data_IF_260576300374
#
_entry.id   IF_260576300374
#
_cell.length_a   1.000
_cell.length_b   1.000
_cell.length_c   1.000
_cell.angle_alpha   90.00
_cell.angle_beta   90.00
_cell.angle_gamma   90.00
#
_symmetry.space_group_name_H-M   'P 1'
#
loop_
_entity.id
_entity.type
_entity.pdbx_description
1 polymer ?
#
# COMPACT_ATOMS: atom_id res chain seq x y z
N UNK A 1 14.35 -22.96 -6.50
CA UNK A 1 13.58 -21.85 -7.66
C UNK A 1 14.43 -20.80 -7.22
N UNK A 2 14.38 -20.06 -8.82
CA UNK A 2 15.41 -19.03 -9.21
C UNK A 2 14.71 -18.20 -8.63
N UNK A 3 15.63 -17.20 -7.97
CA UNK A 3 15.86 -15.58 -7.39
C UNK A 3 16.08 -14.88 -8.48
N UNK A 4 14.61 -14.46 -9.24
CA UNK A 4 15.05 -13.18 -10.48
C UNK A 4 15.78 -12.33 -9.46
N UNK A 5 17.20 -11.84 -10.19
CA UNK A 5 17.94 -10.99 -9.81
C UNK A 5 17.01 -9.18 -9.61
N UNK A 6 16.10 -9.14 -10.02
CA UNK A 6 15.80 -8.09 -10.37
C UNK A 6 14.35 -7.91 -9.45
N UNK A 7 14.10 -6.73 -9.03
CA UNK A 7 13.22 -5.81 -8.33
C UNK A 7 11.63 -5.98 -9.02
N UNK A 8 10.55 -6.01 -8.24
CA UNK A 8 8.88 -5.79 -9.09
C UNK A 8 9.05 -4.84 -9.50
N UNK A 9 9.57 -3.62 -9.25
CA UNK A 9 9.33 -2.08 -10.03
C UNK A 9 10.20 -2.16 -10.99
N UNK A 10 10.83 -3.34 -11.09
CA UNK A 10 12.15 -3.48 -12.42
C UNK A 10 11.37 -4.30 -13.37
N UNK A 11 10.55 -5.20 -13.08
CA UNK A 11 10.03 -6.08 -14.00
C UNK A 11 8.80 -5.70 -14.74
N UNK A 12 8.12 -4.82 -13.52
CA UNK A 12 7.08 -4.19 -14.36
C UNK A 12 7.00 -2.83 -15.89
N UNK A 13 8.61 -2.43 -15.07
CA UNK A 13 9.06 -0.96 -15.90
C UNK A 13 9.18 -1.91 -17.38
N UNK A 14 9.76 -2.83 -17.03
CA UNK A 14 10.58 -3.96 -18.54
C UNK A 14 9.09 -4.44 -19.05
N UNK A 15 8.15 -4.75 -18.62
CA UNK A 15 6.70 -5.19 -18.96
C UNK A 15 6.07 -4.01 -19.94
N UNK A 16 6.26 -2.72 -19.38
CA UNK A 16 5.73 -1.03 -19.85
C UNK A 16 6.45 -1.06 -20.98
N UNK A 17 7.49 -1.37 -21.50
CA UNK A 17 8.60 -1.11 -22.16
C UNK A 17 8.18 -1.30 -23.74
N UNK A 18 8.17 -0.64 -24.32
CA UNK A 18 8.02 -0.85 -26.22
C UNK A 18 9.66 -1.21 -26.41
N UNK A 19 10.05 -2.58 -26.79
CA UNK A 19 11.46 -2.85 -27.20
C UNK A 19 11.45 -2.52 -28.62
N UNK A 20 10.96 -2.17 -29.37
CA UNK A 20 10.94 -1.41 -30.80
C UNK A 20 10.74 0.05 -30.67
N UNK A 21 10.19 0.82 -29.93
CA UNK A 21 10.39 2.16 -30.03
C UNK A 21 10.63 2.83 -28.72
N UNK A 22 10.99 2.24 -27.96
CA UNK A 22 11.45 2.66 -26.23
C UNK A 22 10.08 3.12 -25.67
N UNK A 23 8.89 3.08 -25.76
CA UNK A 23 7.87 3.73 -25.20
C UNK A 23 7.54 3.50 -23.95
N UNK A 24 7.17 3.77 -23.00
CA UNK A 24 6.35 3.24 -22.51
C UNK A 24 4.86 3.23 -22.04
N UNK A 25 4.29 2.47 -21.89
CA UNK A 25 2.92 2.23 -21.65
C UNK A 25 2.74 2.32 -20.74
N UNK A 26 1.32 3.58 -20.98
CA UNK A 26 0.60 3.88 -19.57
C UNK A 26 1.13 4.55 -18.42
N UNK A 27 1.92 5.79 -19.24
CA UNK A 27 2.85 6.01 -18.07
C UNK A 27 2.84 6.60 -16.98
N UNK A 28 1.68 7.08 -16.67
CA UNK A 28 1.69 8.16 -15.57
C UNK A 28 0.64 6.99 -14.57
N UNK A 29 -0.10 5.95 -15.11
CA UNK A 29 -0.33 4.61 -14.21
C UNK A 29 0.55 3.71 -13.91
N UNK A 30 1.97 4.07 -14.71
CA UNK A 30 3.25 3.21 -14.34
C UNK A 30 3.81 3.94 -13.02
N UNK A 31 3.85 5.13 -13.23
CA UNK A 31 4.38 5.56 -11.85
C UNK A 31 3.94 5.23 -10.59
N UNK A 32 2.73 5.34 -10.79
CA UNK A 32 2.03 4.57 -9.31
C UNK A 32 2.34 3.22 -9.22
N UNK A 33 2.18 2.08 -10.07
CA UNK A 33 2.70 1.03 -10.16
C UNK A 33 3.95 0.78 -8.98
N UNK A 34 5.16 1.77 -9.83
CA UNK A 34 6.38 1.43 -9.51
C UNK A 34 6.28 2.19 -7.74
N UNK A 35 5.82 2.99 -7.42
CA UNK A 35 5.25 3.33 -6.30
C UNK A 35 4.59 2.20 -5.14
N UNK A 36 3.47 1.63 -5.80
CA UNK A 36 3.37 0.21 -5.19
C UNK A 36 3.49 -1.11 -5.78
N UNK A 37 4.92 -1.02 -6.40
CA UNK A 37 5.62 -2.45 -6.25
C UNK A 37 7.33 -2.34 -5.18
N UNK A 38 7.44 -1.12 -5.11
CA UNK A 38 8.29 -1.04 -3.84
C UNK A 38 7.28 -1.31 -2.72
N UNK A 39 6.18 -1.17 -1.93
CA UNK A 39 5.69 -1.70 -0.88
C UNK A 39 5.36 -3.15 -1.21
N UNK A 40 4.96 -4.08 -2.49
CA UNK A 40 5.35 -5.49 -2.41
C UNK A 40 6.72 -5.66 -2.17
N UNK A 41 7.66 -4.77 -2.56
CA UNK A 41 8.91 -5.53 -2.65
C UNK A 41 9.55 -5.37 -1.20
N UNK A 42 9.24 -4.65 -0.76
CA UNK A 42 9.43 -4.23 0.99
C UNK A 42 8.19 -5.39 1.89
N UNK A 43 7.45 -6.26 1.52
CA UNK A 43 6.79 -6.85 1.94
C UNK A 43 7.09 -8.31 1.84
N UNK A 44 7.83 -8.73 0.53
CA UNK A 44 8.37 -9.89 0.30
C UNK A 44 9.69 -9.63 0.86
N UNK A 45 10.45 -8.81 1.05
CA UNK A 45 11.61 -8.89 2.30
C UNK A 45 11.35 -8.33 3.43
N UNK A 46 10.08 -9.00 3.94
CA UNK A 46 9.34 -9.22 5.60
C UNK A 46 9.68 -7.56 6.23
N UNK A 47 9.58 -6.51 5.17
CA UNK A 47 10.07 -5.45 6.19
C UNK A 47 8.73 -4.67 6.48
N UNK A 48 7.64 -4.85 5.91
CA UNK A 48 6.56 -4.22 6.13
C UNK A 48 5.11 -5.14 6.02
N UNK A 49 3.86 -5.44 6.36
CA UNK A 49 2.91 -6.19 6.45
C UNK A 49 1.73 -5.11 6.09
N UNK A 50 0.60 -5.58 5.63
CA UNK A 50 -0.46 -5.07 5.25
C UNK A 50 -1.34 -5.35 6.67
N UNK A 51 -2.46 -4.07 7.06
CA UNK A 51 -2.73 -3.98 8.18
C UNK A 51 -4.47 -3.10 7.56
N UNK A 52 -5.05 -4.09 7.32
CA UNK A 52 -6.24 -3.44 6.22
C UNK A 52 -6.19 -2.77 5.33
N UNK A 53 -6.33 -1.75 4.95
CA UNK A 53 -6.30 -0.81 4.10
C UNK A 53 -4.65 -0.10 4.41
N UNK A 54 -4.15 -0.29 4.60
CA UNK A 54 -2.92 0.75 5.60
C UNK A 54 -1.69 -0.74 5.49
N UNK A 55 -0.43 0.26 5.74
CA UNK A 55 0.46 -0.86 5.35
C UNK A 55 1.26 -0.24 6.80
N UNK A 56 2.05 -1.07 7.57
CA UNK A 56 2.80 -0.74 9.08
C UNK A 56 4.30 -1.56 8.36
N UNK A 57 5.06 -1.07 9.41
CA UNK A 57 6.57 -1.27 9.16
C UNK A 57 6.83 -2.38 10.55
N UNK A 58 6.99 -3.42 9.74
CA UNK A 58 6.85 -4.74 10.98
C UNK A 58 8.76 -5.09 11.72
N UNK A 59 9.89 -4.58 10.48
CA UNK A 59 10.84 -4.92 10.51
C UNK A 59 11.63 -3.82 9.91
N UNK A 60 12.05 -2.55 10.27
CA UNK A 60 13.10 -1.42 9.69
C UNK A 60 14.64 -1.85 9.40
N UNK A 61 14.74 -2.58 9.12
CA UNK A 61 15.83 -3.27 9.33
C UNK A 61 16.32 -2.67 6.97
N UNK A 62 17.58 -2.43 6.47
CA UNK A 62 17.95 -2.45 5.47
C UNK A 62 17.65 -3.57 4.77
N UNK A 63 17.11 -3.77 3.46
CA UNK A 63 16.93 -4.47 2.49
C UNK A 63 18.84 -4.22 1.54
N UNK A 64 19.20 -3.92 1.61
CA UNK A 64 20.35 -3.51 1.00
C UNK A 64 20.28 -2.82 -0.99
N UNK A 65 18.68 -2.52 -1.23
CA UNK A 65 18.37 -1.42 -2.48
C UNK A 65 18.11 -0.08 -1.87
N UNK A 66 18.94 0.87 -2.34
CA UNK A 66 18.71 2.75 -1.73
C UNK A 66 17.84 2.88 -2.12
N UNK A 67 16.97 2.72 -3.11
CA UNK A 67 15.94 2.70 -3.43
C UNK A 67 14.22 2.80 -2.28
N UNK A 68 14.74 1.18 -2.53
CA UNK A 68 13.61 0.08 -1.39
C UNK A 68 13.86 0.94 0.26
N UNK A 69 15.19 1.23 0.49
CA UNK A 69 15.82 1.46 2.31
C UNK A 69 15.02 3.12 2.13
N UNK A 70 15.38 3.88 0.91
CA UNK A 70 14.86 5.35 1.30
C UNK A 70 12.80 5.11 1.31
N UNK A 71 12.36 4.70 0.49
CA UNK A 71 11.09 4.17 1.01
C UNK A 71 10.35 3.39 2.45
N UNK A 72 11.13 2.83 2.77
CA UNK A 72 10.89 2.58 4.31
C UNK A 72 11.44 3.20 5.33
N UNK A 73 12.71 4.20 5.10
CA UNK A 73 12.56 5.05 5.93
C UNK A 73 11.53 6.07 5.85
N UNK A 74 11.26 6.55 4.76
CA UNK A 74 9.82 7.23 4.64
C UNK A 74 8.58 6.90 5.25
N UNK A 75 8.18 5.05 5.59
CA UNK A 75 7.28 4.72 6.25
C UNK A 75 7.41 4.69 7.80
N UNK A 76 8.93 4.43 7.90
CA UNK A 76 9.00 4.33 9.12
C UNK A 76 8.80 6.19 9.97
N UNK A 77 9.53 6.96 9.16
CA UNK A 77 9.05 8.59 10.00
C UNK A 77 7.31 8.32 10.01
N UNK A 78 6.79 8.35 9.15
CA UNK A 78 5.35 8.42 9.57
C UNK A 78 4.86 8.01 11.34
N UNK A 79 5.52 7.06 12.14
CA UNK A 79 5.38 6.03 13.38
C UNK A 79 4.05 5.47 13.34
N UNK A 80 3.42 5.62 12.48
CA UNK A 80 1.89 4.70 12.39
C UNK A 80 1.72 4.14 10.39
N UNK A 81 0.48 2.83 10.94
CA UNK A 81 0.39 2.67 9.46
C UNK A 81 -0.61 3.86 8.92
N UNK A 82 0.67 3.36 7.52
CA UNK A 82 -0.46 4.33 6.36
C UNK A 82 -1.02 3.79 5.08
N UNK A 83 -2.27 4.67 5.12
CA UNK A 83 -3.17 3.98 3.91
C UNK A 83 -2.18 4.02 2.36
N UNK A 84 -2.82 2.34 2.13
CA UNK A 84 -1.77 2.20 0.76
C UNK A 84 -2.06 3.22 -0.31
N UNK A 85 -3.34 3.86 -0.30
CA UNK A 85 -3.84 4.87 -1.42
C UNK A 85 -3.05 6.51 -1.31
N UNK A 86 -2.46 6.70 0.02
CA UNK A 86 -2.13 7.77 0.06
C UNK A 86 -0.60 7.26 -0.19
N UNK A 87 -0.11 6.29 0.20
CA UNK A 87 1.42 6.72 -0.20
C UNK A 87 1.59 6.76 -1.42
N UNK A 88 1.02 5.53 -2.41
CA UNK A 88 0.90 5.86 -3.41
C UNK A 88 0.77 7.18 -4.84
N UNK A 89 -0.57 7.93 -4.11
CA UNK A 89 -0.40 8.84 -5.04
C UNK A 89 -0.01 10.07 -4.29
N UNK A 90 1.33 9.68 -3.18
CA UNK A 90 1.88 11.09 -2.98
C UNK A 90 3.10 11.50 -4.00
N UNK A 91 3.64 12.37 -3.86
CA UNK A 91 4.66 12.75 -4.58
C UNK A 91 5.94 12.12 -5.23
N UNK A 92 6.17 11.38 -6.18
CA UNK A 92 6.99 10.14 -6.34
C UNK A 92 8.16 10.71 -7.41
N UNK A 93 8.24 12.06 -6.96
CA UNK A 93 9.49 12.72 -8.34
C UNK A 93 10.78 11.91 -8.74
N UNK A 94 10.61 11.65 -9.67
CA UNK A 94 11.79 10.60 -10.29
C UNK A 94 11.43 9.42 -9.99
N UNK A 95 10.92 8.60 -9.46
CA UNK A 95 11.25 6.77 -8.88
C UNK A 95 11.57 6.36 -10.32
N UNK A 96 10.90 6.35 -11.48
CA UNK A 96 10.63 6.17 -12.83
C UNK A 96 12.21 5.79 -13.41
N UNK A 97 12.61 7.27 -13.16
CA UNK A 97 14.27 7.68 -13.85
C UNK A 97 15.05 7.04 -12.79
N UNK A 98 14.96 6.57 -11.38
CA UNK A 98 16.00 5.78 -10.67
C UNK A 98 15.94 4.46 -10.82
N UNK A 99 14.82 3.98 -11.46
CA UNK A 99 14.83 2.08 -11.61
C UNK A 99 15.51 1.89 -13.20
N UNK A 100 14.95 3.77 -14.05
CA UNK A 100 15.33 3.14 -15.58
C UNK A 100 16.91 3.21 -15.61
N UNK A 101 17.65 4.60 -14.39
CA UNK A 101 19.05 4.29 -14.60
C UNK A 101 19.97 3.54 -13.89
N UNK A 102 19.14 2.57 -12.88
CA UNK A 102 20.10 1.20 -12.34
C UNK A 102 19.52 0.15 -12.97
N UNK A 103 18.73 0.20 -14.33
CA UNK A 103 18.45 -1.00 -15.69
C UNK A 103 19.40 -0.80 -16.35
N UNK A 104 19.60 0.79 -16.77
CA UNK A 104 20.78 1.16 -17.90
C UNK A 104 22.10 0.46 -17.11
N UNK A 105 22.37 0.99 -15.51
CA UNK A 105 23.65 0.28 -14.90
C UNK A 105 23.79 -1.59 -15.71
N UNK A 106 23.05 -1.89 -15.03
CA UNK A 106 22.75 -3.36 -15.28
C UNK A 106 22.89 -3.71 -17.24
N UNK A 107 22.73 -3.23 -18.09
CA UNK A 107 22.99 -3.58 -19.58
C UNK A 107 21.62 -3.63 -19.44
N UNK A 108 20.10 -3.60 -18.46
CA UNK A 108 19.16 -4.26 -19.41
C UNK A 108 17.95 -3.19 -19.96
N UNK A 109 18.80 -2.04 -20.37
CA UNK A 109 18.57 -0.93 -21.09
C UNK A 109 19.41 -0.42 -21.40
N UNK A 110 19.02 0.85 -22.94
CA UNK A 110 20.01 1.73 -22.74
C UNK A 110 19.55 3.19 -23.03
N UNK A 111 20.13 3.83 -23.04
CA UNK A 111 19.31 5.45 -23.54
C UNK A 111 19.55 5.78 -24.54
N UNK A 112 18.62 5.97 -25.28
CA UNK A 112 18.60 6.23 -26.85
C UNK A 112 17.88 8.07 -26.70
N UNK A 113 19.42 8.72 -27.09
CA UNK A 113 18.84 10.13 -27.70
C UNK A 113 17.79 10.40 -28.89
N UNK A 114 16.59 11.06 -28.52
CA UNK A 114 15.83 11.58 -29.53
C UNK A 114 15.48 13.06 -29.22
N UNK A 115 14.76 13.67 -30.16
CA UNK A 115 14.26 14.78 -30.77
C UNK A 115 12.56 14.77 -30.39
N UNK A 116 12.38 15.59 -29.32
CA UNK A 116 10.87 16.24 -29.40
C UNK A 116 10.96 17.46 -29.74
N UNK A 117 9.64 17.65 -31.01
CA UNK A 117 9.64 18.75 -31.70
C UNK A 117 10.95 19.60 -32.39
N UNK A 118 11.60 18.65 -32.77
CA UNK A 118 13.36 18.88 -33.35
C UNK A 118 13.95 19.61 -32.50
N UNK A 119 13.86 20.13 -31.63
CA UNK A 119 14.69 21.27 -30.71
C UNK A 119 14.96 20.88 -29.14
N UNK A 120 13.92 20.03 -28.80
CA UNK A 120 14.35 19.67 -27.10
C UNK A 120 14.82 17.81 -27.17
N UNK A 121 16.09 17.80 -27.10
CA UNK A 121 16.34 16.86 -26.83
C UNK A 121 15.44 15.85 -25.86
N UNK A 122 14.89 14.72 -26.16
CA UNK A 122 14.42 13.88 -25.40
C UNK A 122 15.35 12.19 -25.00
N UNK A 123 15.50 11.69 -24.02
CA UNK A 123 16.09 10.62 -23.86
C UNK A 123 14.82 9.27 -23.26
N UNK A 124 14.78 8.22 -24.41
CA UNK A 124 14.13 7.26 -24.47
C UNK A 124 14.99 6.51 -24.02
N UNK A 125 14.27 5.34 -22.85
CA UNK A 125 15.24 4.17 -22.81
C UNK A 125 14.55 2.78 -23.84
N UNK A 126 15.58 2.00 -24.11
CA UNK A 126 15.16 0.57 -25.10
C UNK A 126 15.62 -0.14 -24.18
N UNK A 127 14.76 -1.34 -24.19
CA UNK A 127 15.34 -2.80 -24.00
C UNK A 127 16.33 -2.90 -24.70
N UNK A 128 17.42 -3.49 -24.08
CA UNK A 128 19.08 -3.92 -25.00
C UNK A 128 18.82 -5.41 -25.18
N UNK A 129 18.10 -6.22 -24.33
CA UNK A 129 17.71 -8.08 -25.07
C UNK A 129 16.10 -7.92 -24.31
N UNK A 130 15.58 -8.19 -24.96
CA UNK A 130 14.02 -8.57 -24.93
C UNK A 130 13.51 -10.15 -24.54
N UNK A 131 14.84 -10.93 -23.69
CA UNK A 131 14.99 -12.16 -23.35
C UNK A 131 14.04 -11.93 -22.28
N UNK A 132 14.95 -11.11 -21.42
CA UNK A 132 14.20 -11.08 -20.18
C UNK A 132 13.08 -10.21 -20.09
N UNK A 133 12.51 -9.24 -21.01
CA UNK A 133 10.62 -9.05 -20.71
C UNK A 133 10.12 -10.60 -21.19
N UNK A 134 10.54 -10.97 -22.37
CA UNK A 134 10.12 -12.45 -22.92
C UNK A 134 10.06 -13.52 -21.23
N UNK A 135 10.82 -13.64 -20.78
CA UNK A 135 11.04 -14.57 -19.88
C UNK A 135 9.75 -13.99 -18.53
N UNK A 136 9.96 -12.88 -18.09
CA UNK A 136 9.13 -12.10 -17.23
C UNK A 136 7.16 -12.74 -17.84
N UNK A 137 7.55 -12.05 -19.18
CA UNK A 137 5.88 -12.51 -19.60
C UNK A 137 5.54 -14.06 -20.11
N UNK A 138 6.43 -15.02 -20.06
CA UNK A 138 6.38 -16.18 -20.13
C UNK A 138 5.72 -16.94 -18.72
N UNK A 139 6.54 -16.03 -17.73
CA UNK A 139 6.03 -16.81 -16.24
C UNK A 139 4.86 -16.09 -16.35
N UNK A 140 4.01 -14.55 -16.31
CA UNK A 140 2.50 -14.43 -16.30
C UNK A 140 1.75 -15.18 -17.25
N UNK A 141 2.36 -15.92 -18.61
CA UNK A 141 1.54 -16.22 -19.46
C UNK A 141 1.47 -17.86 -18.79
N UNK A 142 2.39 -18.46 -17.86
CA UNK A 142 2.12 -19.43 -17.61
C UNK A 142 0.99 -20.14 -16.18
N UNK A 143 1.00 -18.96 -15.43
CA UNK A 143 -0.07 -18.59 -14.57
C UNK A 143 -0.84 -18.88 -14.50
N UNK A 144 -1.48 -17.43 -15.79
CA UNK A 144 -2.80 -17.21 -16.47
C UNK A 144 -3.08 -18.82 -17.41
N UNK A 145 -2.25 -19.56 -18.59
CA UNK A 145 -2.75 -20.83 -18.65
C UNK A 145 -3.27 -22.08 -17.43
N UNK A 146 -2.39 -21.92 -16.82
CA UNK A 146 -2.46 -23.27 -15.61
C UNK A 146 -3.24 -23.37 -14.63
N UNK A 147 -3.95 -21.56 -14.07
CA UNK A 147 -4.50 -21.59 -13.44
C UNK A 147 -3.75 -22.09 -12.06
N UNK A 148 -2.75 -22.76 -11.79
CA UNK A 148 -2.13 -23.21 -10.69
C UNK A 148 -1.95 -21.69 -9.63
N UNK A 149 -1.77 -21.73 -8.75
CA UNK A 149 -1.36 -20.41 -7.63
C UNK A 149 -0.50 -20.60 -8.37
N UNK A 150 0.48 -19.48 -8.44
CA UNK A 150 1.81 -18.80 -9.05
C UNK A 150 2.59 -18.45 -7.42
N UNK A 151 4.02 -18.17 -7.56
CA UNK A 151 4.25 -17.72 -6.59
C UNK A 151 4.04 -16.26 -6.25
N UNK A 152 4.29 -15.76 -4.98
CA UNK A 152 3.38 -14.31 -5.19
C UNK A 152 4.39 -13.74 -5.13
N UNK A 153 5.60 -13.36 -5.80
CA UNK A 153 5.76 -11.92 -6.79
C UNK A 153 5.24 -12.33 -8.11
N UNK A 154 5.19 -13.72 -8.72
CA UNK A 154 4.17 -13.26 -9.77
C UNK A 154 3.01 -13.11 -9.69
N UNK A 155 2.41 -13.92 -8.63
CA UNK A 155 0.53 -12.78 -8.29
C UNK A 155 1.02 -11.81 -8.27
N UNK A 156 1.86 -10.93 -7.42
CA UNK A 156 1.81 -9.28 -7.31
C UNK A 156 2.42 -8.79 -8.09
N UNK A 157 3.14 -9.36 -9.44
CA UNK A 157 3.64 -8.35 -10.35
C UNK A 157 2.21 -8.47 -11.44
N UNK A 158 1.11 -9.49 -11.75
CA UNK A 158 0.27 -9.94 -12.70
C UNK A 158 -0.85 -8.86 -12.01
N UNK A 159 -1.17 -8.44 -10.57
CA UNK A 159 -1.36 -7.62 -9.70
C UNK A 159 -1.39 -6.22 -10.30
N UNK A 160 -0.50 -5.88 -10.29
CA UNK A 160 0.28 -4.39 -10.56
C UNK A 160 0.11 -4.19 -12.30
N UNK A 161 0.48 -5.08 -12.80
CA UNK A 161 0.46 -5.17 -14.37
C UNK A 161 -1.24 -4.90 -14.61
N UNK A 162 -2.16 -5.49 -13.91
CA UNK A 162 -3.44 -5.27 -14.15
C UNK A 162 -4.00 -4.10 -13.92
N UNK A 163 -3.35 -3.39 -12.24
CA UNK A 163 -3.51 -2.42 -12.01
C UNK A 163 -3.41 -1.03 -12.45
N UNK A 164 -2.17 -1.06 -13.73
CA UNK A 164 -1.65 -0.11 -14.21
C UNK A 164 -2.05 0.16 -15.62
N UNK A 165 -3.36 -1.02 -16.31
CA UNK A 165 -3.90 -1.03 -17.39
C UNK A 165 -2.73 -1.93 -18.09
N UNK A 166 -1.47 -2.12 -17.93
CA UNK A 166 -0.37 -2.70 -18.83
C UNK A 166 -1.50 -4.21 -19.57
N UNK A 167 -2.62 -4.84 -18.84
CA UNK A 167 -2.94 -6.08 -19.63
C UNK A 167 -3.72 -5.42 -21.61
N UNK A 168 -3.43 -4.51 -21.74
CA UNK A 168 -3.98 -4.48 -23.30
C UNK A 168 -2.74 -4.24 -24.15
N UNK A 169 -1.56 -4.19 -23.70
CA UNK A 169 0.03 -3.83 -24.08
C UNK A 169 0.50 -5.21 -23.79
N UNK A 170 0.07 -6.09 -23.09
CA UNK A 170 0.54 -7.51 -22.92
C UNK A 170 0.07 -8.25 -23.53
N UNK A 171 -1.64 -8.28 -23.90
CA UNK A 171 -2.86 -9.50 -24.48
C UNK A 171 -3.39 -8.20 -25.25
N UNK A 172 -2.91 -7.75 -26.61
CA UNK A 172 -4.01 -6.99 -27.22
C UNK A 172 -5.23 -7.51 -27.96
N UNK A 173 -6.28 -7.15 -28.57
CA UNK A 173 -7.34 -7.16 -29.29
C UNK A 173 -8.16 -8.34 -28.37
N UNK A 174 -8.98 -8.53 -29.23
CA UNK A 174 -10.84 -9.77 -28.72
C UNK A 174 -10.24 -10.98 -28.16
N UNK A 175 -9.05 -11.33 -28.82
CA UNK A 175 -8.40 -13.07 -28.16
C UNK A 175 -7.96 -12.51 -27.13
N UNK A 176 -7.05 -11.33 -26.99
CA UNK A 176 -6.39 -11.18 -25.35
C UNK A 176 -7.53 -10.77 -24.05
N UNK A 177 -8.77 -11.27 -24.24
CA UNK A 177 -9.55 -10.90 -23.56
C UNK A 177 -9.55 -11.63 -22.50
N UNK A 178 -9.60 -12.73 -22.62
CA UNK A 178 -9.84 -14.17 -21.75
C UNK A 178 -8.19 -14.02 -20.68
N UNK A 179 -7.51 -13.85 -21.39
CA UNK A 179 -5.57 -13.85 -20.32
C UNK A 179 -5.82 -12.42 -19.73
N UNK A 180 -6.66 -11.39 -19.95
CA UNK A 180 -6.56 -9.99 -19.04
C UNK A 180 -7.54 -10.28 -17.86
N UNK A 181 -8.74 -11.05 -18.42
CA UNK A 181 -9.75 -12.09 -16.89
C UNK A 181 -8.84 -12.70 -16.38
N UNK A 182 -8.12 -13.14 -16.26
CA UNK A 182 -7.07 -14.06 -15.76
C UNK A 182 -5.97 -14.07 -14.96
N UNK A 183 -5.30 -12.88 -15.86
CA UNK A 183 -4.33 -12.01 -15.26
C UNK A 183 -5.21 -10.60 -13.97
N UNK A 184 -6.59 -10.73 -13.71
CA UNK A 184 -6.93 -9.69 -12.69
C UNK A 184 -7.23 -11.16 -11.71
N UNK A 185 -7.44 -12.04 -12.06
CA UNK A 185 -7.80 -13.25 -10.62
C UNK A 185 -6.90 -13.63 -10.55
N UNK A 186 -5.89 -13.58 -10.40
CA UNK A 186 -4.22 -13.74 -10.36
C UNK A 186 -4.05 -12.90 -8.33
N UNK A 187 -4.83 -11.71 -8.79
CA UNK A 187 -4.68 -10.62 -7.36
C UNK A 187 -4.81 -11.07 -6.06
N UNK A 188 -5.76 -12.86 -6.28
CA UNK A 188 -6.15 -13.27 -5.37
C UNK A 188 -5.16 -14.25 -4.42
N UNK A 189 -4.30 -14.24 -4.93
CA UNK A 189 -2.94 -15.00 -4.36
C UNK A 189 -2.02 -14.33 -4.07
N UNK A 190 -2.21 -12.85 -3.72
CA UNK A 190 -1.52 -12.03 -3.27
C UNK A 190 -2.17 -10.86 -2.37
N UNK A 191 -2.28 -11.02 -1.07
CA UNK A 191 -2.61 -10.11 -0.19
C UNK A 191 -1.92 -8.11 -0.34
N UNK A 192 -0.72 -8.46 -0.38
CA UNK A 192 0.25 -7.36 -0.56
C UNK A 192 -0.22 -6.38 -2.18
N UNK A 193 0.08 -7.73 -2.84
CA UNK A 193 -0.62 -7.28 -4.63
C UNK A 193 -1.84 -6.82 -4.54
N UNK A 194 -2.61 -7.56 -3.96
CA UNK A 194 -4.17 -6.39 -4.24
C UNK A 194 -4.44 -5.68 -3.32
N UNK A 195 -3.82 -5.14 -2.05
CA UNK A 195 -4.18 -4.35 -1.60
C UNK A 195 -3.10 -2.93 -2.03
N UNK A 196 -2.31 -2.81 -2.68
CA UNK A 196 -1.54 -2.28 -3.50
C UNK A 196 -2.41 -2.06 -4.52
N UNK A 197 -2.84 -2.75 -5.24
CA UNK A 197 -3.32 -2.93 -6.45
C UNK A 197 -4.70 -2.38 -7.13
N UNK A 198 -5.57 -2.35 -5.96
CA UNK A 198 -6.52 -1.52 -5.55
C UNK A 198 -6.48 0.20 -5.40
N UNK A 199 -5.12 0.27 -4.16
CA UNK A 199 -4.62 1.62 -4.30
C UNK A 199 -4.31 2.33 -5.80
N UNK A 200 -3.60 1.26 -6.60
CA UNK A 200 -3.74 1.96 -7.18
C UNK A 200 -4.58 2.50 -8.12
N UNK A 201 -5.50 1.38 -8.26
CA UNK A 201 -6.90 1.78 -9.18
C UNK A 201 -7.13 2.92 -8.37
N UNK A 202 -7.88 2.63 -7.27
CA UNK A 202 -8.32 4.29 -6.19
C UNK A 202 -7.56 5.36 -6.46
N UNK A 203 -6.95 5.82 -6.56
CA UNK A 203 -5.24 7.02 -6.78
C UNK A 203 -6.16 6.97 -8.66
N UNK A 204 -6.37 6.54 -9.18
CA UNK A 204 -6.52 6.78 -10.86
C UNK A 204 -7.90 7.01 -11.06
N UNK A 205 -8.43 6.50 -9.85
CA UNK A 205 -10.24 6.83 -10.01
C UNK A 205 -10.59 7.95 -9.17
N UNK A 206 -9.20 9.06 -8.44
CA UNK A 206 -9.74 9.99 -7.78
C UNK A 206 -9.83 9.86 -6.35
N UNK A 207 -9.93 8.81 -5.92
CA UNK A 207 -10.31 8.45 -4.38
C UNK A 207 -9.07 8.65 -3.61
N UNK A 208 -8.04 8.87 -3.72
CA UNK A 208 -6.77 9.57 -2.93
C UNK A 208 -6.89 10.70 -2.25
N UNK A 209 -7.90 11.35 -2.34
CA UNK A 209 -8.13 13.04 -1.70
C UNK A 209 -9.07 12.69 -0.90
N UNK A 210 -9.89 11.91 -0.56
CA UNK A 210 -10.87 12.00 0.70
C UNK A 210 -9.78 11.72 1.95
N UNK A 211 -10.07 12.29 2.56
CA UNK A 211 -9.98 11.77 4.50
C UNK A 211 -11.18 11.24 4.32
N UNK A 212 -11.06 9.74 4.94
CA UNK A 212 -12.37 9.42 5.34
C UNK A 212 -12.25 10.09 6.86
N UNK A 213 -13.20 10.24 7.01
CA UNK A 213 -13.50 10.77 8.63
C UNK A 213 -13.32 9.11 9.65
N UNK A 214 -12.56 9.09 9.88
CA UNK A 214 -12.18 7.84 10.88
C UNK A 214 -13.63 8.05 12.15
N UNK A 215 -14.38 7.63 11.58
CA UNK A 215 -15.43 6.59 12.60
C UNK A 215 -15.06 6.11 13.98
N UNK A 216 -14.85 7.09 15.09
CA UNK A 216 -13.99 6.98 15.77
C UNK A 216 -15.28 5.69 16.44
N UNK A 217 -14.71 4.24 16.62
CA UNK A 217 -15.08 3.07 17.58
C UNK A 217 -16.28 3.94 18.64
N UNK A 218 -17.05 4.25 18.78
CA UNK A 218 -17.83 4.69 19.66
C UNK A 218 -17.93 3.86 21.36
N UNK A 219 -17.30 4.14 21.78
CA UNK A 219 -16.53 3.29 23.38
C UNK A 219 -18.02 3.54 23.66
N UNK A 220 -18.38 2.19 24.63
CA UNK A 220 -20.05 2.37 24.77
C UNK A 220 -19.90 3.45 26.34
N UNK A 221 -20.89 4.24 25.96
CA UNK A 221 -20.93 5.56 27.42
C UNK A 221 -21.14 4.27 28.54
N UNK A 222 -20.52 5.00 29.11
CA UNK A 222 -20.19 4.33 30.68
C UNK A 222 -21.55 4.81 31.24
N UNK A 223 -22.61 3.92 31.81
CA UNK A 223 -23.90 4.73 31.98
C UNK A 223 -24.00 5.60 33.68
N UNK A 224 -24.18 6.55 33.38
CA UNK A 224 -24.07 7.40 34.53
C UNK A 224 -25.10 6.66 36.00
N UNK A 225 -24.20 7.19 36.83
CA UNK A 225 -24.42 6.31 38.00
C UNK A 225 -26.02 7.07 38.76
N UNK A 226 -27.05 7.26 39.38
CA UNK A 226 -28.15 7.57 39.87
C UNK A 226 -27.75 8.37 40.36
N UNK A 227 -27.78 9.65 40.70
CA UNK A 227 -27.49 10.82 41.87
C UNK A 227 -29.32 10.70 42.58
N UNK A 228 -29.13 10.47 43.94
CA UNK A 228 -29.57 10.49 45.21
C UNK A 228 -30.30 11.61 45.34
N UNK A 229 -31.65 11.78 45.21
CA UNK A 229 -32.20 12.94 45.11
C UNK A 229 -32.44 13.15 46.54
N UNK A 230 -32.06 14.36 47.00
CA UNK A 230 -32.49 14.58 48.15
C UNK A 230 -33.81 15.47 48.29
N UNK A 231 -34.70 15.35 48.78
CA UNK A 231 -35.95 15.75 49.29
C UNK A 231 -35.54 16.89 51.11
N UNK A 232 -35.97 18.15 50.18
CA UNK A 232 -36.12 19.13 51.37
C UNK A 232 -37.31 19.39 51.54
N UNK A 233 -37.99 19.14 52.77
CA UNK A 233 -39.24 19.15 53.16
C UNK A 233 -39.21 20.68 54.19
N UNK A 234 -39.80 21.95 54.11
CA UNK A 234 -39.63 22.97 55.28
C UNK A 234 -41.30 22.62 55.96
N UNK A 235 -41.28 23.20 57.52
CA UNK A 235 -42.54 22.67 57.93
C UNK A 235 -42.32 22.68 59.62
N UNK A 236 -41.52 23.97 60.22
CA UNK A 236 -42.21 24.96 61.27
C UNK A 236 -42.56 24.19 62.36
N UNK A 237 -42.18 24.54 63.59
CA UNK A 237 -41.73 24.60 64.72
C UNK A 237 -42.84 24.31 66.25
N UNK A 238 -42.53 23.41 67.09
CA UNK A 238 -42.65 23.51 68.74
C UNK A 238 -41.74 23.51 69.40
N UNK A 239 -41.35 24.16 70.24
CA UNK A 239 -41.05 23.94 71.76
C UNK A 239 -41.96 23.51 72.49
N UNK A 240 -41.96 23.26 73.88
CA UNK A 240 -39.98 22.68 74.56
C UNK A 240 -39.74 21.66 75.64
N UNK A 241 -39.36 21.53 76.68
CA UNK A 241 -39.04 20.82 77.77
C UNK A 241 -37.98 19.65 78.24
N UNK A 242 -37.16 20.21 79.16
CA UNK A 242 -37.08 19.64 80.19
C UNK A 242 -36.77 17.85 80.01
N UNK A 243 -35.56 17.62 81.46
CA UNK A 243 -35.65 16.18 81.57
C UNK A 243 -33.98 15.84 81.71
N UNK A 244 -33.91 16.02 83.24
CA UNK A 244 -32.79 15.34 83.77
C UNK A 244 -31.49 14.49 83.62
N UNK A 245 -30.56 14.59 84.25
CA UNK A 245 -29.20 13.88 84.05
C UNK A 245 -29.34 12.80 84.82
N UNK A 246 -28.51 11.88 85.01
CA UNK A 246 -28.10 10.54 85.75
C UNK A 246 -27.52 9.34 85.17
N UNK A 247 -25.51 9.24 85.68
CA UNK A 247 -25.65 7.90 86.56
C UNK A 247 -24.98 6.91 85.35
N UNK A 248 -23.91 5.96 85.57
CA UNK A 248 -22.57 6.18 86.47
C UNK A 248 -22.45 5.17 85.80
N UNK A 249 -20.36 5.60 86.27
CA UNK A 249 -19.26 4.33 86.66
C UNK A 249 -19.08 2.81 86.26
N UNK A 250 -17.26 2.55 86.32
CA UNK A 250 -17.38 0.83 86.49
C UNK A 250 -16.54 0.95 85.91
N UNK A 251 -14.82 1.39 85.82
CA UNK A 251 -13.84 0.93 86.82
C UNK A 251 -12.97 -0.02 86.95
N UNK A 252 -11.85 0.01 86.82
CA UNK A 252 -11.01 -0.83 87.36
C UNK A 252 -9.88 -1.47 85.92
N UNK A 253 -8.65 -1.94 85.61
CA UNK A 253 -7.84 -1.61 86.37
C UNK A 253 -6.23 -1.47 86.10
#
# INVERSE_FOLDING_TARGET
>A
MGRSRRTIPEELLLLALDPATGTTAQPQSLDLGLAGAQLVELALAGRIAPDGDRIAVVMPRPTGDPTLDSALELLRRRGSPVRAVHWIGGPRLGLRQIYLAHLERCGMVHAVAGQMCGVLPTTRYQATDTAISREIRARLDSAIRTGVPPDPRTAALAALAHAVGLGKHLYPGNEGRSSRSRLRDLIRHDPMGGLVAHAVMDVQNGVAAQPRRERAAAAPASAPAPAARATAASGLPLQPRRGAPMARAGAAH
#
